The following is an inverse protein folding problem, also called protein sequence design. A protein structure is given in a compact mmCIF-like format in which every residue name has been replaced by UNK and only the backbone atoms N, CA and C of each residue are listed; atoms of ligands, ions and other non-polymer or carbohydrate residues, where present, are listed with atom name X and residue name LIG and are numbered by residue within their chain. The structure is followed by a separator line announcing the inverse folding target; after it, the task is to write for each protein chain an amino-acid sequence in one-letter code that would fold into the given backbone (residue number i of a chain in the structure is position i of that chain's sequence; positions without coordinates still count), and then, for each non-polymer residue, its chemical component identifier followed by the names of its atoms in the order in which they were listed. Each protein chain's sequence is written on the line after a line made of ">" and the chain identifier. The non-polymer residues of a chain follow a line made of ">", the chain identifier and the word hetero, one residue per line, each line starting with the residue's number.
data_IF_973871328891
#
_entry.id   IF_973871328891
#
_cell.length_a   1.000
_cell.length_b   1.000
_cell.length_c   1.000
_cell.angle_alpha   90.00
_cell.angle_beta   90.00
_cell.angle_gamma   90.00
#
_symmetry.space_group_name_H-M   'P 1'
#
loop_
_entity.id
_entity.type
_entity.pdbx_description
1 polymer ?
#
# COMPACT_ATOMS: atom_id res chain seq x y z
N UNK A 1 -9.43 10.16 -8.00
CA UNK A 1 -9.60 8.58 -7.19
C UNK A 1 -8.24 8.82 -5.66
N UNK A 2 -8.51 7.52 -5.01
CA UNK A 2 -7.61 8.57 -3.53
C UNK A 2 -6.89 6.48 -3.57
N UNK A 3 -7.03 5.75 -4.10
CA UNK A 3 -6.64 4.37 -4.10
C UNK A 3 -6.47 3.55 -4.91
N UNK A 4 -6.62 2.10 -4.80
CA UNK A 4 -6.90 0.99 -5.78
C UNK A 4 -8.42 1.74 -6.26
N UNK A 5 -8.77 1.53 -7.59
CA UNK A 5 -10.13 1.63 -8.03
C UNK A 5 -10.58 0.64 -8.08
N UNK A 6 -11.71 0.62 -7.55
CA UNK A 6 -13.13 -0.19 -6.89
C UNK A 6 -12.78 -1.21 -7.97
N UNK A 7 -12.91 -0.85 -9.62
CA UNK A 7 -13.59 -1.91 -10.12
C UNK A 7 -11.80 -2.85 -10.49
N UNK A 8 -10.82 -2.81 -10.26
CA UNK A 8 -9.53 -2.84 -10.25
C UNK A 8 -9.54 -4.09 -8.88
N UNK A 9 -9.47 -4.10 -7.72
CA UNK A 9 -9.47 -4.41 -6.57
C UNK A 9 -10.83 -5.79 -6.77
N UNK A 10 -11.79 -5.28 -7.17
CA UNK A 10 -12.98 -6.48 -7.23
C UNK A 10 -12.90 -7.42 -7.78
N UNK A 11 -11.95 -7.07 -9.46
CA UNK A 11 -11.36 -7.70 -10.24
C UNK A 11 -10.35 -8.59 -9.66
N UNK A 12 -9.70 -7.86 -8.81
CA UNK A 12 -8.16 -8.93 -8.88
C UNK A 12 -8.89 -9.56 -7.62
N UNK A 13 -9.93 -9.38 -6.32
CA UNK A 13 -10.70 -10.19 -5.96
C UNK A 13 -11.39 -12.08 -6.39
N UNK A 14 -11.89 -11.29 -7.19
CA UNK A 14 -12.40 -12.58 -7.40
C UNK A 14 -11.72 -13.15 -8.91
N UNK A 15 -10.89 -12.56 -9.68
CA UNK A 15 -9.80 -13.34 -10.43
C UNK A 15 -8.50 -14.21 -9.55
N UNK A 16 -8.51 -14.35 -8.08
CA UNK A 16 -7.70 -14.84 -7.54
C UNK A 16 -7.37 -16.23 -7.44
N UNK A 17 -6.37 -16.45 -8.00
CA UNK A 17 -5.71 -18.01 -8.04
C UNK A 17 -4.63 -17.68 -8.15
N UNK A 18 -3.66 -19.38 -7.48
CA UNK A 18 -2.36 -19.43 -7.26
C UNK A 18 -1.56 -18.46 -8.44
N UNK A 19 -1.44 -19.21 -9.91
CA UNK A 19 -0.65 -17.63 -10.53
C UNK A 19 -0.99 -16.42 -10.72
N UNK A 20 -2.35 -15.87 -10.46
CA UNK A 20 -2.71 -14.23 -10.08
C UNK A 20 -1.94 -13.92 -8.94
N UNK A 21 -2.27 -14.55 -7.80
CA UNK A 21 -1.51 -13.84 -6.56
C UNK A 21 0.33 -13.82 -6.85
N UNK A 22 1.01 -15.10 -7.57
CA UNK A 22 2.20 -14.87 -7.77
C UNK A 22 2.25 -13.49 -8.64
N UNK A 23 1.68 -13.10 -9.89
CA UNK A 23 1.67 -11.96 -10.28
C UNK A 23 1.91 -10.82 -9.69
N UNK A 24 1.08 -10.98 -9.06
CA UNK A 24 0.54 -9.88 -7.81
C UNK A 24 1.82 -9.33 -6.81
N UNK A 25 2.29 -10.34 -5.99
CA UNK A 25 3.25 -10.38 -4.95
C UNK A 25 4.38 -9.63 -5.82
N UNK A 26 4.84 -10.02 -6.97
CA UNK A 26 5.64 -9.87 -7.84
C UNK A 26 5.62 -8.67 -8.86
N UNK A 27 4.40 -7.96 -8.54
CA UNK A 27 3.83 -6.25 -8.75
C UNK A 27 4.21 -5.50 -7.63
N UNK A 28 4.28 -6.05 -6.52
CA UNK A 28 4.39 -5.36 -5.12
C UNK A 28 6.18 -4.98 -5.34
N UNK A 29 6.61 -5.69 -5.88
CA UNK A 29 8.42 -5.27 -5.63
C UNK A 29 8.50 -4.30 -6.68
N UNK A 30 9.42 -4.11 -6.12
CA UNK A 30 10.70 -2.55 -7.06
C UNK A 30 11.36 -3.75 -8.18
N UNK A 31 11.92 -5.00 -8.18
CA UNK A 31 12.22 -5.67 -9.11
C UNK A 31 12.57 -7.21 -8.65
N UNK A 32 13.32 -7.94 -9.52
CA UNK A 32 13.41 -9.28 -9.46
C UNK A 32 13.81 -9.71 -8.19
N UNK A 33 15.07 -8.88 -7.64
CA UNK A 33 15.90 -9.45 -6.58
C UNK A 33 15.18 -9.00 -5.23
N UNK A 34 14.01 -7.62 -4.82
CA UNK A 34 13.33 -7.90 -4.30
C UNK A 34 12.68 -8.64 -3.80
N UNK A 35 11.64 -9.40 -4.99
CA UNK A 35 10.88 -10.23 -5.23
C UNK A 35 11.26 -11.63 -4.98
N UNK A 36 12.42 -11.69 -5.03
CA UNK A 36 12.91 -13.03 -4.40
C UNK A 36 13.08 -13.30 -2.96
N UNK A 37 13.74 -12.09 -2.56
CA UNK A 37 14.20 -11.94 -0.84
C UNK A 37 12.56 -11.87 -0.42
N UNK A 38 11.48 -11.38 -0.79
CA UNK A 38 10.01 -11.13 -0.62
C UNK A 38 9.90 -12.52 -0.29
N UNK A 39 9.81 -13.46 -1.40
CA UNK A 39 8.96 -14.60 -1.43
C UNK A 39 9.95 -15.76 -0.34
N UNK A 40 11.12 -15.40 0.20
CA UNK A 40 11.97 -15.92 1.26
C UNK A 40 11.20 -16.05 2.34
N UNK A 41 10.18 -14.64 2.77
CA UNK A 41 10.33 -14.25 4.29
C UNK A 41 8.86 -14.08 3.95
N UNK A 42 8.17 -14.33 3.65
CA UNK A 42 6.35 -13.99 2.99
C UNK A 42 5.78 -15.06 3.95
N UNK A 43 4.96 -15.61 4.55
CA UNK A 43 4.57 -16.72 4.92
C UNK A 43 3.58 -17.77 4.22
N UNK A 44 3.43 -18.73 3.87
CA UNK A 44 2.56 -19.32 3.23
C UNK A 44 1.59 -19.00 3.80
N UNK A 45 0.30 -18.62 3.22
CA UNK A 45 -1.36 -19.12 3.16
C UNK A 45 -1.92 -19.76 2.33
N UNK A 46 -3.26 -19.84 3.06
CA UNK A 46 -4.30 -20.82 1.95
C UNK A 46 -4.60 -19.57 1.31
N UNK A 47 -5.12 -20.06 -0.24
CA UNK A 47 -5.49 -18.94 -1.12
C UNK A 47 -6.98 -18.73 -0.65
N UNK A 48 -7.73 -19.51 -0.37
CA UNK A 48 -8.81 -19.13 0.64
C UNK A 48 -9.36 -17.96 1.95
N UNK A 49 -7.71 -18.36 2.57
CA UNK A 49 -7.92 -17.30 3.16
C UNK A 49 -7.52 -15.86 3.16
N UNK A 50 -6.99 -15.69 1.64
CA UNK A 50 -6.32 -14.51 1.53
C UNK A 50 -7.61 -14.09 0.43
N UNK A 51 -8.38 -14.57 -0.07
CA UNK A 51 -9.30 -14.52 -0.64
C UNK A 51 -10.64 -13.98 0.15
N UNK A 52 -10.74 -14.39 1.43
CA UNK A 52 -11.60 -13.94 2.55
C UNK A 52 -11.24 -12.83 2.88
N UNK A 53 -10.06 -12.67 3.15
CA UNK A 53 -9.52 -11.52 3.73
C UNK A 53 -9.71 -10.51 2.94
N UNK A 54 -9.40 -10.11 1.70
CA UNK A 54 -10.00 -9.34 1.09
C UNK A 54 -11.65 -8.81 0.48
N UNK A 55 -11.71 -9.84 0.50
CA UNK A 55 -13.51 -9.96 0.90
C UNK A 55 -13.71 -8.78 1.99
N UNK A 56 -13.34 -9.60 3.30
CA UNK A 56 -13.70 -8.72 4.57
C UNK A 56 -13.27 -7.27 4.08
N UNK A 57 -11.81 -6.71 3.42
CA UNK A 57 -11.19 -5.30 3.72
C UNK A 57 -12.37 -4.85 3.06
N UNK A 58 -12.65 -4.89 1.90
CA UNK A 58 -13.78 -4.58 1.00
C UNK A 58 -15.15 -4.05 1.59
N UNK A 59 -15.23 -5.04 2.15
CA UNK A 59 -16.67 -4.70 2.73
C UNK A 59 -16.23 -3.97 4.18
N UNK A 60 -15.62 -4.07 4.77
CA UNK A 60 -14.80 -3.03 5.84
C UNK A 60 -14.95 -1.39 4.95
N UNK A 61 -13.94 -1.50 4.17
CA UNK A 61 -13.81 -0.35 3.45
C UNK A 61 -15.56 0.83 3.26
N UNK A 62 -16.41 -0.46 2.63
CA UNK A 62 -17.55 0.02 2.33
C UNK A 62 -18.52 0.54 3.14
N UNK A 63 -18.19 -0.15 4.32
CA UNK A 63 -19.41 0.07 5.76
C UNK A 63 -18.52 1.21 6.78
N UNK A 64 -17.58 1.23 6.71
CA UNK A 64 -16.64 2.48 7.61
C UNK A 64 -16.60 3.59 7.51
N UNK A 65 -17.31 4.48 8.37
CA UNK A 65 -17.37 6.26 8.07
C UNK A 65 -15.54 6.54 7.71
N UNK A 66 -15.75 7.58 7.37
CA UNK A 66 -14.36 8.77 7.19
C UNK A 66 -13.59 9.02 8.48
N UNK A 67 -12.36 8.49 8.50
CA UNK A 67 -11.79 8.77 10.08
C UNK A 67 -11.31 10.13 10.06
N UNK A 68 -11.22 11.05 11.85
CA UNK A 68 -10.33 11.74 11.71
C UNK A 68 -9.24 11.77 12.45
N UNK A 69 -8.42 10.86 12.09
CA UNK A 69 -6.71 10.58 12.53
C UNK A 69 -5.96 11.88 11.74
N UNK A 70 -5.51 12.61 12.99
CA UNK A 70 -4.14 13.58 12.47
C UNK A 70 -2.88 12.95 11.91
N UNK A 71 -2.87 12.66 10.53
CA UNK A 71 -1.23 12.14 10.05
C UNK A 71 -0.73 13.31 10.07
N UNK A 72 0.60 12.99 10.64
CA UNK A 72 2.10 13.93 10.81
C UNK A 72 2.63 13.57 9.40
N UNK A 73 2.97 12.44 9.27
CA UNK A 73 4.00 12.02 8.16
C UNK A 73 3.49 11.06 6.98
N UNK A 74 4.11 10.92 6.05
CA UNK A 74 3.05 9.66 4.99
C UNK A 74 4.42 9.75 4.46
N UNK A 75 4.87 8.10 3.81
CA UNK A 75 5.48 7.80 2.84
C UNK A 75 4.81 7.13 2.14
N UNK A 76 5.59 7.67 0.46
CA UNK A 76 4.89 6.92 -0.89
C UNK A 76 6.02 6.56 -1.63
N UNK A 77 5.73 5.21 -2.04
CA UNK A 77 6.84 5.05 -3.07
C UNK A 77 6.34 5.08 -4.49
N UNK A 78 7.56 5.61 -4.94
CA UNK A 78 7.14 6.65 -6.37
C UNK A 78 7.14 5.27 -7.38
N UNK A 79 7.42 4.10 -6.72
CA UNK A 79 7.37 3.02 -8.18
C UNK A 79 6.16 1.98 -7.79
N UNK A 80 4.99 2.67 -6.87
CA UNK A 80 3.93 1.57 -6.22
C UNK A 80 3.35 1.32 -8.11
N UNK A 81 2.89 -0.32 -8.25
CA UNK A 81 2.24 -0.18 -9.28
C UNK A 81 1.19 -0.96 -8.29
N UNK A 82 0.83 -1.05 -7.44
CA UNK A 82 -0.45 -1.92 -6.58
C UNK A 82 -1.44 -0.22 -5.97
N UNK A 83 -1.15 1.05 -5.62
CA UNK A 83 -1.81 1.65 -5.74
C UNK A 83 -1.11 3.10 -5.84
N UNK A 84 -1.49 3.34 -7.33
CA UNK A 84 -0.94 4.57 -7.92
C UNK A 84 -0.21 5.63 -6.95
N UNK A 85 0.85 6.08 -7.46
CA UNK A 85 0.96 6.83 -6.43
C UNK A 85 0.93 8.50 -6.12
N UNK A 86 0.28 8.72 -7.81
CA UNK A 86 -0.73 9.93 -7.70
C UNK A 86 -2.39 9.99 -7.00
N UNK A 87 -2.57 8.58 -6.93
CA UNK A 87 -3.65 8.78 -6.06
C UNK A 87 -3.19 8.65 -4.73
N UNK A 88 -2.48 8.01 -4.01
CA UNK A 88 -1.62 8.08 -2.70
C UNK A 88 -2.08 9.50 -2.29
N UNK A 89 -0.96 10.31 -3.44
CA UNK A 89 -0.77 11.55 -3.45
C UNK A 89 -2.12 12.68 -2.82
N UNK A 90 -3.27 12.16 -3.79
CA UNK A 90 -4.24 12.83 -3.39
C UNK A 90 -5.38 12.47 -2.14
N UNK A 91 -5.19 11.27 -1.87
CA UNK A 91 -5.83 10.77 -0.48
C UNK A 91 -4.90 11.66 0.36
N UNK A 92 -3.26 12.05 0.47
CA UNK A 92 -2.89 12.79 1.53
C UNK A 92 -2.93 13.77 1.81
N UNK A 93 -3.33 15.16 0.37
CA UNK A 93 -3.79 16.06 0.00
C UNK A 93 -5.29 16.45 0.90
N UNK A 94 -5.79 15.37 0.64
CA UNK A 94 -7.39 15.73 1.49
C UNK A 94 -7.19 15.29 3.07
N UNK A 95 -6.54 14.32 3.22
CA UNK A 95 -6.26 14.59 4.89
C UNK A 95 -5.38 15.15 5.61
N UNK A 96 -4.91 16.07 4.62
CA UNK A 96 -4.21 17.35 5.26
C UNK A 96 -5.21 18.87 5.39
N UNK A 97 -5.77 18.93 4.49
CA UNK A 97 -6.94 19.53 4.43
C UNK A 97 -7.65 19.41 5.54
N UNK A 98 -8.57 17.78 5.74
CA UNK A 98 -9.15 17.65 6.90
C UNK A 98 -8.29 18.23 8.23
N UNK A 99 -6.90 17.44 8.30
CA UNK A 99 -6.61 17.43 9.53
C UNK A 99 -6.17 18.94 10.24
N UNK A 100 -6.27 20.15 9.33
CA UNK A 100 -5.82 21.50 9.67
C UNK A 100 -4.43 21.56 9.62
N UNK A 101 -3.50 20.71 9.73
CA UNK A 101 -2.28 20.73 10.13
C UNK A 101 -1.19 20.15 8.75
N UNK A 102 -0.09 20.48 9.34
CA UNK A 102 0.80 20.49 7.92
C UNK A 102 1.44 18.60 8.26
N UNK A 103 0.91 18.23 7.09
CA UNK A 103 1.48 17.02 6.96
C UNK A 103 2.43 16.73 5.84
N UNK A 104 3.26 16.30 6.36
CA UNK A 104 4.82 16.00 5.39
C UNK A 104 5.02 15.06 4.40
N UNK A 105 4.61 14.66 3.11
CA UNK A 105 4.69 13.57 2.49
C UNK A 105 6.21 13.30 2.12
N UNK A 106 6.58 12.32 2.21
CA UNK A 106 8.10 11.80 1.71
C UNK A 106 7.84 10.73 0.82
N UNK A 107 8.77 11.11 -0.36
CA UNK A 107 9.02 9.86 -1.54
C UNK A 107 10.12 9.35 -1.61
N UNK A 108 9.80 7.97 -1.52
CA UNK A 108 11.15 6.90 -2.13
C UNK A 108 10.86 6.43 -3.27
N UNK A 109 12.49 5.88 -3.81
CA UNK A 109 12.14 4.62 -5.05
C UNK A 109 11.77 3.23 -4.98
N UNK A 110 10.88 3.06 -3.60
CA UNK A 110 10.63 1.73 -3.53
C UNK A 110 9.34 1.68 -4.66
N UNK A 111 8.97 0.64 -4.33
CA UNK A 111 7.06 0.03 -5.09
C UNK A 111 6.49 -0.24 -3.40
N UNK A 112 5.30 -0.63 -4.04
CA UNK A 112 4.55 -1.03 -2.82
C UNK A 112 5.28 -1.99 -1.97
N UNK A 113 6.02 -2.60 -1.68
CA UNK A 113 6.92 -3.26 -0.49
C UNK A 113 8.17 -2.79 -0.76
N UNK A 114 8.27 -1.92 0.72
CA UNK A 114 8.73 -0.82 0.69
C UNK A 114 10.19 -1.85 1.43
N UNK A 115 11.19 -1.79 0.68
CA UNK A 115 12.17 -2.62 1.73
C UNK A 115 12.96 -2.02 2.38
N UNK A 116 13.07 -0.52 2.14
CA UNK A 116 13.95 0.24 2.61
C UNK A 116 12.92 1.41 4.22
N UNK A 117 12.19 1.28 3.68
CA UNK A 117 11.03 1.97 4.95
C UNK A 117 11.46 2.28 6.14
N UNK A 118 11.80 1.00 7.11
CA UNK A 118 12.37 1.66 8.13
C UNK A 118 13.49 2.36 8.46
N UNK A 119 14.58 2.27 7.95
CA UNK A 119 16.05 2.70 7.41
C UNK A 119 15.84 4.25 6.93
N UNK A 120 14.58 4.16 6.19
CA UNK A 120 14.46 5.46 5.13
C UNK A 120 13.88 6.38 6.63
N UNK A 121 13.00 6.06 7.47
CA UNK A 121 11.86 6.45 8.63
C UNK A 121 12.65 6.97 9.37
N UNK A 122 13.89 5.86 10.11
CA UNK A 122 14.64 6.40 10.89
C UNK A 122 15.89 7.74 10.66
N UNK A 123 16.46 7.51 9.31
CA UNK A 123 17.59 8.14 9.11
C UNK A 123 16.97 9.55 8.17
N UNK A 124 16.00 10.05 7.88
CA UNK A 124 15.32 10.93 7.51
C UNK A 124 13.94 11.64 7.89
N UNK A 125 13.33 11.14 8.64
CA UNK A 125 12.62 11.60 9.14
C UNK A 125 12.33 11.76 10.89
N UNK A 126 12.78 10.64 11.62
CA UNK A 126 12.83 10.36 13.16
C UNK A 126 13.89 11.36 13.66
N UNK A 127 15.18 11.12 12.87
CA UNK A 127 16.38 12.07 13.21
C UNK A 127 16.68 13.67 12.95
N UNK A 128 16.01 14.04 12.22
CA UNK A 128 15.70 15.41 11.80
C UNK A 128 14.72 16.24 12.53
N UNK A 129 13.70 15.67 13.42
CA UNK A 129 13.18 16.51 14.13
C UNK A 129 13.81 16.80 15.60
#
# INVERSE_FOLDING_TARGET
>A
TYGIPTAIYHGTLEGLTGPSLHKFLKRMCFNGEAFKEFLNITPRRPLEELKEELAEIERMYLSLPATSFYWQQAVVGNNDRIIPPDNQLNAWRKEAEISRKTLRVHYTEDAHYQVELFRYYLQEIWTKD
#
